data_IF_288758411495
#
_entry.id   IF_288758411495
#
_cell.length_a   1.000
_cell.length_b   1.000
_cell.length_c   1.000
_cell.angle_alpha   90.00
_cell.angle_beta   90.00
_cell.angle_gamma   90.00
#
_symmetry.space_group_name_H-M   'P 1'
#
loop_
_entity.id
_entity.type
_entity.pdbx_description
1 polymer ?
#
# COMPACT_ATOMS: atom_id res chain seq x y z
N UNK A 1 16.89 47.82 -16.04
CA UNK A 1 17.62 46.59 -16.49
C UNK A 1 16.43 45.75 -16.10
N UNK A 2 16.18 44.88 -17.27
CA UNK A 2 14.53 44.51 -17.38
C UNK A 2 14.83 42.59 -16.47
N UNK A 3 13.55 42.78 -15.68
CA UNK A 3 12.64 42.41 -14.51
C UNK A 3 12.14 40.94 -15.35
N UNK A 4 13.24 40.03 -16.03
CA UNK A 4 13.24 39.01 -16.84
C UNK A 4 13.24 37.72 -16.03
N UNK A 5 12.43 37.71 -14.92
CA UNK A 5 12.54 36.41 -14.04
C UNK A 5 11.45 35.62 -14.51
N UNK A 6 11.52 35.16 -15.70
CA UNK A 6 11.01 33.08 -16.41
C UNK A 6 10.27 32.88 -15.64
N UNK A 7 9.33 33.09 -14.47
CA UNK A 7 9.08 32.17 -14.09
C UNK A 7 7.89 31.12 -15.05
N UNK A 8 8.44 30.13 -15.93
CA UNK A 8 7.49 29.05 -16.44
C UNK A 8 7.26 28.18 -15.79
N UNK A 9 6.41 28.54 -15.28
CA UNK A 9 5.60 27.70 -13.46
C UNK A 9 4.88 26.61 -14.73
N UNK A 10 5.74 25.75 -14.64
CA UNK A 10 5.30 24.15 -15.22
C UNK A 10 4.21 23.88 -14.94
N UNK A 11 3.33 23.63 -15.73
CA UNK A 11 1.79 23.43 -15.63
C UNK A 11 1.83 22.27 -14.62
N UNK A 12 2.02 21.68 -13.83
CA UNK A 12 1.68 20.86 -12.66
C UNK A 12 0.30 21.62 -11.56
N UNK A 13 -0.51 20.45 -12.00
CA UNK A 13 -2.32 20.42 -11.43
C UNK A 13 -2.11 20.55 -10.46
N UNK A 14 -1.14 19.90 -9.57
CA UNK A 14 -1.01 19.65 -8.04
C UNK A 14 0.34 19.73 -7.45
N UNK A 15 0.92 19.75 -6.70
CA UNK A 15 1.94 19.80 -5.83
C UNK A 15 2.60 18.56 -5.64
N UNK A 16 3.37 17.84 -5.68
CA UNK A 16 3.72 16.65 -5.05
C UNK A 16 3.67 16.36 -3.70
N UNK A 17 3.76 17.44 -2.94
CA UNK A 17 3.79 17.05 -1.54
C UNK A 17 2.41 17.52 -0.77
N UNK A 18 1.23 17.84 -1.61
CA UNK A 18 -0.14 17.90 -1.79
C UNK A 18 -0.59 16.85 -1.80
N UNK A 19 -0.34 16.38 -2.89
CA UNK A 19 -0.72 15.09 -3.42
C UNK A 19 -0.69 13.96 -2.03
N UNK A 20 0.80 14.26 -1.88
CA UNK A 20 1.43 12.95 -0.46
C UNK A 20 0.40 13.22 0.68
N UNK A 21 0.23 14.25 1.06
CA UNK A 21 -0.68 15.15 2.06
C UNK A 21 -1.89 14.13 1.91
N UNK A 22 -2.96 14.25 0.81
CA UNK A 22 -3.86 13.88 -0.02
C UNK A 22 -4.31 12.61 0.18
N UNK A 23 -2.78 11.77 -0.06
CA UNK A 23 -3.05 10.04 -0.30
C UNK A 23 -2.31 10.03 1.44
N UNK A 24 -2.09 10.56 2.13
CA UNK A 24 -1.93 10.31 4.12
C UNK A 24 -3.53 10.29 4.42
N UNK A 25 -4.03 11.11 3.93
CA UNK A 25 -5.15 11.72 4.78
C UNK A 25 -6.44 10.57 4.37
N UNK A 26 -6.44 10.59 2.84
CA UNK A 26 -7.28 9.28 2.61
C UNK A 26 -6.86 7.98 3.18
N UNK A 27 -5.85 7.65 3.31
CA UNK A 27 -5.38 6.53 3.77
C UNK A 27 -5.25 6.40 5.22
N UNK A 28 -5.24 7.01 5.63
CA UNK A 28 -5.72 7.41 7.45
C UNK A 28 -7.47 6.91 7.53
N UNK A 29 -8.02 7.98 6.63
CA UNK A 29 -9.74 7.87 6.79
C UNK A 29 -10.02 5.98 6.45
N UNK A 30 -9.19 6.02 5.86
CA UNK A 30 -9.41 4.16 5.06
C UNK A 30 -9.51 3.37 6.75
N UNK A 31 -7.97 2.97 6.65
CA UNK A 31 -7.97 2.07 8.06
C UNK A 31 -8.95 2.79 9.51
N UNK A 32 -9.04 3.84 9.83
CA UNK A 32 -9.81 4.05 10.98
C UNK A 32 -11.32 3.73 10.44
N UNK A 33 -12.09 3.70 9.19
CA UNK A 33 -13.35 3.17 8.99
C UNK A 33 -13.48 1.09 8.52
N UNK A 34 -11.84 0.60 8.91
CA UNK A 34 -11.73 -0.57 9.17
C UNK A 34 -12.46 -0.90 10.70
N UNK A 35 -11.46 -0.02 11.82
CA UNK A 35 -11.81 -0.19 13.06
C UNK A 35 -13.40 0.06 13.45
N UNK A 36 -13.56 1.23 12.92
CA UNK A 36 -15.14 0.83 13.27
C UNK A 36 -16.34 0.16 12.83
N UNK A 37 -15.95 -1.15 11.87
CA UNK A 37 -15.96 -2.28 12.21
C UNK A 37 -16.35 -3.41 12.93
N UNK A 38 -15.75 -3.12 13.98
CA UNK A 38 -15.69 -3.95 15.28
C UNK A 38 -16.87 -3.18 16.01
N UNK A 39 -17.70 -4.13 16.37
CA UNK A 39 -18.97 -3.69 17.19
C UNK A 39 -18.81 -4.68 18.55
N UNK A 40 -19.14 -4.13 19.62
CA UNK A 40 -19.17 -4.75 20.80
C UNK A 40 -20.20 -4.29 21.48
N UNK A 41 -21.19 -4.77 21.84
CA UNK A 41 -22.34 -4.66 22.73
C UNK A 41 -22.50 -3.70 23.74
N UNK A 42 -22.92 -2.71 24.25
CA UNK A 42 -22.59 -2.56 25.63
C UNK A 42 -24.31 -3.62 26.72
N UNK A 43 -23.65 -3.84 28.68
CA UNK A 43 -24.33 -4.18 29.53
C UNK A 43 -24.31 -5.45 29.65
N UNK A 44 -23.05 -5.91 28.78
CA UNK A 44 -22.73 -7.58 29.01
C UNK A 44 -22.35 -8.03 30.32
N UNK A 45 -22.67 -9.15 31.09
CA UNK A 45 -22.21 -9.72 31.66
C UNK A 45 -20.85 -10.40 31.31
N UNK A 46 -19.96 -10.83 32.51
CA UNK A 46 -18.29 -11.18 32.16
C UNK A 46 -18.42 -12.25 31.49
N UNK A 47 -19.22 -13.70 31.81
CA UNK A 47 -20.00 -14.80 30.43
C UNK A 47 -20.38 -14.27 29.11
N UNK A 48 -20.83 -12.72 29.12
CA UNK A 48 -21.51 -12.90 27.78
C UNK A 48 -20.33 -11.91 26.63
N UNK A 49 -19.61 -11.77 27.68
CA UNK A 49 -18.20 -10.13 26.96
C UNK A 49 -17.87 -11.51 26.55
N UNK A 50 -17.16 -12.74 26.93
CA UNK A 50 -16.31 -13.29 26.45
C UNK A 50 -16.29 -13.97 25.56
N UNK A 51 -18.09 -14.19 25.40
CA UNK A 51 -18.66 -15.52 24.28
C UNK A 51 -18.60 -14.09 22.77
N UNK A 52 -18.59 -12.58 23.22
CA UNK A 52 -18.96 -12.06 22.25
C UNK A 52 -17.43 -11.43 21.50
N UNK A 53 -16.39 -11.56 22.13
CA UNK A 53 -14.99 -11.36 22.28
C UNK A 53 -14.22 -12.77 21.37
N UNK A 54 -14.98 -13.87 21.81
CA UNK A 54 -14.54 -15.11 20.74
C UNK A 54 -15.09 -14.87 19.43
N UNK A 55 -16.72 -13.96 19.41
CA UNK A 55 -17.22 -14.01 18.00
C UNK A 55 -16.37 -12.91 17.20
N UNK A 56 -15.76 -11.85 17.94
CA UNK A 56 -15.26 -11.15 17.60
C UNK A 56 -14.07 -11.13 16.83
N UNK A 57 -13.15 -12.48 16.65
CA UNK A 57 -11.95 -12.62 16.48
C UNK A 57 -11.59 -12.63 15.15
N UNK A 58 -12.53 -13.34 14.22
CA UNK A 58 -12.51 -12.58 12.80
C UNK A 58 -12.38 -11.72 12.56
N UNK A 59 -13.01 -10.72 12.87
CA UNK A 59 -13.22 -9.10 12.67
C UNK A 59 -12.02 -8.69 13.12
N UNK A 60 -11.52 -9.02 14.27
CA UNK A 60 -10.21 -8.56 13.94
C UNK A 60 -9.02 -8.85 13.58
N UNK A 61 -9.20 -9.93 13.15
CA UNK A 61 -8.04 -10.92 11.71
C UNK A 61 -8.05 -10.00 10.98
N UNK A 62 -9.53 -10.12 10.02
CA UNK A 62 -9.43 -9.26 9.13
C UNK A 62 -9.03 -7.82 9.14
N UNK A 63 -9.34 -7.20 10.49
CA UNK A 63 -8.98 -5.78 10.49
C UNK A 63 -7.42 -5.62 10.56
N UNK A 64 -6.69 -6.77 11.49
CA UNK A 64 -5.16 -6.47 11.16
C UNK A 64 -4.41 -7.25 10.20
N UNK A 65 -5.20 -7.87 9.33
CA UNK A 65 -4.58 -8.31 8.03
C UNK A 65 -5.27 -7.04 7.15
N UNK A 66 -6.03 -6.59 7.47
CA UNK A 66 -6.26 -5.26 6.06
C UNK A 66 -5.55 -3.78 6.38
N UNK A 67 -5.40 -3.81 8.36
CA UNK A 67 -4.44 -2.84 8.19
C UNK A 67 -2.45 -3.16 7.84
N UNK A 68 -2.45 -4.78 7.83
CA UNK A 68 -0.76 -4.65 7.55
C UNK A 68 -0.94 -4.54 5.97
N UNK A 69 -1.56 -4.42 5.27
CA UNK A 69 -1.54 -4.98 4.02
C UNK A 69 -1.62 -3.34 2.79
N UNK A 70 -2.84 -2.76 3.82
CA UNK A 70 -3.13 -1.12 3.88
C UNK A 70 -1.29 -0.17 3.90
N UNK A 71 -0.64 -0.82 5.09
CA UNK A 71 0.72 -0.50 5.39
C UNK A 71 1.61 -0.43 4.61
N UNK A 72 1.34 -1.94 4.08
CA UNK A 72 2.66 -1.75 2.73
C UNK A 72 2.53 -1.23 1.77
N UNK A 73 1.03 -0.74 1.01
CA UNK A 73 0.93 -0.11 0.31
C UNK A 73 1.25 1.34 0.44
N UNK A 74 0.33 1.93 1.52
CA UNK A 74 1.12 3.22 2.37
C UNK A 74 2.76 3.52 2.17
N UNK A 75 3.61 2.29 2.73
CA UNK A 75 5.16 2.39 2.98
C UNK A 75 5.62 2.52 1.25
N UNK A 76 5.03 1.64 0.55
CA UNK A 76 5.38 1.75 -1.21
C UNK A 76 5.27 2.90 -1.80
N UNK A 77 3.94 3.78 -1.18
CA UNK A 77 3.52 4.58 -1.89
C UNK A 77 4.55 6.29 -1.65
N UNK A 78 4.91 5.70 -0.36
CA UNK A 78 5.61 6.75 0.40
C UNK A 78 7.29 6.45 -0.28
N UNK A 79 7.91 4.98 -0.44
CA UNK A 79 9.32 5.05 -1.36
C UNK A 79 9.01 5.30 -3.06
N UNK A 80 8.08 5.00 -3.09
CA UNK A 80 8.10 5.20 -5.04
C UNK A 80 7.97 6.99 -4.61
N UNK A 81 7.55 7.58 -4.84
CA UNK A 81 7.03 9.61 -4.40
C UNK A 81 8.39 9.65 -3.48
N UNK A 82 9.52 9.62 -3.13
CA UNK A 82 10.71 9.63 -2.69
C UNK A 82 11.49 9.47 -3.98
N UNK A 83 11.19 9.15 -4.98
CA UNK A 83 12.07 9.24 -5.87
C UNK A 83 11.63 10.03 -7.04
N UNK A 84 10.17 10.66 -6.89
CA UNK A 84 9.63 11.60 -7.83
C UNK A 84 10.21 12.66 -7.32
N UNK A 85 10.50 13.72 -8.80
CA UNK A 85 10.98 14.86 -8.66
C UNK A 85 9.55 16.51 -8.56
N UNK A 86 8.77 15.55 -9.41
CA UNK A 86 7.76 16.23 -9.45
C UNK A 86 6.41 15.40 -10.60
N UNK A 87 4.95 16.08 -10.32
CA UNK A 87 4.18 15.34 -10.82
C UNK A 87 3.32 16.02 -12.10
N UNK A 88 3.15 15.00 -12.76
CA UNK A 88 2.01 15.39 -13.83
C UNK A 88 0.94 14.87 -14.20
N UNK A 89 0.22 15.32 -14.69
CA UNK A 89 -1.41 15.18 -14.60
C UNK A 89 -1.40 13.32 -14.57
N UNK A 90 -0.88 12.52 -15.50
CA UNK A 90 -1.28 11.15 -15.63
C UNK A 90 -0.80 10.78 -14.03
N UNK A 91 0.47 11.20 -13.43
CA UNK A 91 1.00 10.74 -12.03
C UNK A 91 -0.42 11.13 -11.22
N UNK A 92 -0.92 12.42 -11.27
CA UNK A 92 -2.12 12.80 -10.13
C UNK A 92 -3.40 11.36 -10.99
N UNK A 93 -3.39 11.31 -11.88
CA UNK A 93 -4.59 10.20 -12.25
C UNK A 93 -4.21 8.62 -11.63
N UNK A 94 -3.05 8.71 -11.93
CA UNK A 94 -3.08 7.33 -11.66
C UNK A 94 -3.02 7.34 -9.93
N UNK A 95 -2.51 8.37 -9.17
CA UNK A 95 -2.73 8.42 -7.48
C UNK A 95 -4.29 8.51 -6.94
N UNK A 96 -5.26 9.48 -7.48
CA UNK A 96 -6.67 8.92 -7.80
C UNK A 96 -7.12 7.88 -7.78
N UNK A 97 -6.67 7.10 -8.75
CA UNK A 97 -7.29 5.73 -9.05
C UNK A 97 -6.61 4.98 -7.79
N UNK A 98 -5.66 4.92 -7.54
CA UNK A 98 -4.73 4.26 -6.04
C UNK A 98 -5.53 4.49 -5.02
N UNK A 99 -5.99 5.70 -4.70
CA UNK A 99 -7.17 6.06 -3.02
C UNK A 99 -7.97 5.59 -3.72
N UNK A 100 -8.73 5.89 -4.99
CA UNK A 100 -10.49 4.88 -4.67
C UNK A 100 -9.63 3.58 -4.51
N UNK A 101 -8.86 2.78 -4.93
CA UNK A 101 -8.53 1.26 -4.40
C UNK A 101 -8.66 1.03 -3.29
N UNK A 102 -7.49 2.71 -2.87
CA UNK A 102 -7.62 2.04 -0.99
C UNK A 102 -9.22 2.66 -0.31
N UNK A 103 -9.42 3.38 -0.77
CA UNK A 103 -10.88 3.67 0.01
C UNK A 103 -11.97 3.23 0.31
N UNK A 104 -12.18 2.13 -0.82
CA UNK A 104 -13.11 0.99 -0.79
C UNK A 104 -13.03 0.15 -0.39
N UNK A 105 -11.25 -0.04 0.18
CA UNK A 105 -10.82 -1.26 1.12
C UNK A 105 -11.64 -1.94 2.47
N UNK A 106 -12.07 -0.52 2.82
CA UNK A 106 -13.15 -1.04 4.48
C UNK A 106 -14.77 -2.17 3.68
N UNK A 107 -14.88 -1.89 2.63
CA UNK A 107 -16.40 -2.33 1.87
C UNK A 107 -15.86 -4.57 1.85
N UNK A 108 -14.59 -4.56 0.89
CA UNK A 108 -14.18 -6.15 0.79
C UNK A 108 -13.16 -6.47 2.34
N UNK A 109 -12.85 -5.94 3.04
CA UNK A 109 -12.53 -6.15 4.21
C UNK A 109 -14.01 -6.91 5.58
N UNK A 110 -14.73 -5.88 5.24
CA UNK A 110 -16.07 -6.34 5.61
C UNK A 110 -16.73 -8.06 5.46
N UNK A 111 -16.32 -8.40 3.87
CA UNK A 111 -16.60 -9.34 3.56
C UNK A 111 -15.44 -10.53 3.50
N UNK A 112 -14.62 -9.97 3.91
CA UNK A 112 -13.12 -11.24 4.25
C UNK A 112 -13.80 -11.55 6.05
N UNK A 113 -14.77 -10.44 7.10
CA UNK A 113 -14.81 -11.34 8.31
C UNK A 113 -15.89 -12.08 8.12
N UNK A 114 -17.00 -11.50 7.54
CA UNK A 114 -18.48 -12.27 7.21
C UNK A 114 -18.28 -13.66 6.42
N UNK A 115 -17.25 -13.75 5.46
CA UNK A 115 -17.50 -14.27 4.47
C UNK A 115 -16.28 -14.77 4.18
N UNK A 116 -15.45 -14.32 4.85
CA UNK A 116 -13.89 -15.05 4.47
C UNK A 116 -13.87 -16.84 4.20
N UNK A 117 -14.33 -17.36 4.30
CA UNK A 117 -14.67 -18.95 3.38
C UNK A 117 -15.29 -18.84 2.29
N UNK A 118 -15.80 -17.63 1.85
CA UNK A 118 -16.75 -17.77 0.21
C UNK A 118 -15.93 -17.05 -0.65
N UNK A 119 -15.34 -17.72 -1.53
CA UNK A 119 -14.22 -17.38 -2.47
C UNK A 119 -14.29 -15.80 -3.34
N UNK A 120 -15.94 -15.59 -3.48
CA UNK A 120 -15.83 -13.96 -4.10
C UNK A 120 -15.35 -13.43 -3.28
N UNK A 121 -15.52 -13.32 -1.74
CA UNK A 121 -15.20 -12.50 -0.89
C UNK A 121 -13.57 -12.22 -0.88
N UNK A 122 -12.74 -13.14 -0.94
CA UNK A 122 -10.88 -12.85 -1.31
C UNK A 122 -10.67 -12.63 -1.66
N UNK A 123 -11.63 -13.35 -3.65
CA UNK A 123 -11.31 -12.15 -4.81
C UNK A 123 -11.89 -11.12 -4.95
N UNK A 124 -12.57 -10.94 -4.62
CA UNK A 124 -12.81 -9.60 -4.47
C UNK A 124 -11.98 -8.93 -3.67
N UNK A 125 -11.33 -9.12 -2.65
CA UNK A 125 -10.34 -8.05 -2.03
C UNK A 125 -9.12 -7.92 -1.76
N UNK A 126 -8.85 -9.55 -3.14
CA UNK A 126 -7.49 -9.49 -3.88
C UNK A 126 -7.38 -9.22 -5.07
N UNK A 127 -8.78 -9.20 -5.96
CA UNK A 127 -8.55 -8.16 -6.93
C UNK A 127 -8.48 -6.60 -6.60
N UNK A 128 -9.44 -5.95 -5.69
CA UNK A 128 -8.81 -4.57 -5.26
C UNK A 128 -7.65 -4.49 -5.47
N UNK A 129 -6.89 -5.01 -4.14
CA UNK A 129 -5.25 -4.85 -3.97
C UNK A 129 -4.48 -5.61 -5.41
N UNK A 130 -4.90 -6.37 -6.09
CA UNK A 130 -4.00 -6.57 -7.72
C UNK A 130 -3.84 -5.47 -8.27
N UNK A 131 -5.06 -4.64 -8.99
CA UNK A 131 -5.35 -3.43 -9.33
C UNK A 131 -4.63 -2.16 -8.68
N UNK A 132 -4.39 -2.55 -7.19
CA UNK A 132 -4.04 -1.19 -6.36
C UNK A 132 -2.95 -1.69 -6.76
N UNK A 133 -2.00 -2.23 -6.62
CA UNK A 133 -0.74 -2.57 -7.00
C UNK A 133 -0.04 -2.51 -8.41
N UNK A 134 -1.09 -2.68 -9.47
CA UNK A 134 -0.72 -2.48 -10.66
C UNK A 134 -0.82 -1.28 -11.21
N UNK A 135 -1.31 -0.51 -10.79
CA UNK A 135 -1.42 1.13 -10.54
C UNK A 135 -0.18 1.25 -10.29
N UNK A 136 0.52 1.30 -8.80
CA UNK A 136 1.73 1.21 -8.26
C UNK A 136 3.02 0.63 -9.22
N UNK A 137 2.33 0.15 -9.93
CA UNK A 137 3.90 -0.50 -10.60
C UNK A 137 3.50 -0.01 -11.90
N UNK A 138 2.73 0.87 -12.62
CA UNK A 138 2.65 1.43 -13.47
C UNK A 138 3.10 2.80 -13.60
N UNK A 139 2.79 3.38 -12.03
CA UNK A 139 3.77 4.87 -11.58
C UNK A 139 5.43 4.72 -11.48
N UNK A 140 5.47 3.40 -11.41
CA UNK A 140 7.36 3.39 -11.42
C UNK A 140 7.79 2.74 -12.55
N UNK A 141 6.93 2.83 -13.31
CA UNK A 141 7.29 2.45 -14.48
C UNK A 141 7.86 4.01 -15.12
N UNK A 142 7.36 4.39 -14.81
CA UNK A 142 7.23 5.85 -15.68
C UNK A 142 8.71 6.64 -15.16
N UNK A 143 9.14 6.13 -14.05
CA UNK A 143 10.17 6.81 -13.52
C UNK A 143 11.69 6.13 -13.75
N UNK A 144 11.29 4.90 -14.76
CA UNK A 144 12.38 3.70 -15.36
C UNK A 144 13.29 4.48 -16.18
N UNK A 145 12.75 5.53 -17.03
CA UNK A 145 13.44 6.42 -17.76
C UNK A 145 13.95 7.64 -17.19
N UNK A 146 15.50 7.70 -16.94
CA UNK A 146 15.85 9.45 -16.92
C UNK A 146 14.99 10.40 -17.24
N UNK A 147 14.55 11.16 -16.20
CA UNK A 147 13.39 11.97 -17.10
C UNK A 147 13.22 13.41 -15.47
N UNK A 148 12.15 14.38 -15.93
CA UNK A 148 11.49 15.64 -15.28
C UNK A 148 11.41 14.65 -14.21
N UNK A 149 10.29 13.75 -13.97
CA UNK A 149 9.86 13.35 -13.25
C UNK A 149 10.35 12.21 -11.76
N UNK A 150 11.61 12.30 -12.98
CA UNK A 150 12.32 11.19 -11.71
C UNK A 150 13.58 12.48 -10.67
N UNK A 151 13.74 12.08 -9.36
CA UNK A 151 14.45 13.05 -8.71
C UNK A 151 15.96 12.96 -9.13
N UNK A 152 16.61 13.52 -9.18
CA UNK A 152 17.96 13.82 -9.47
C UNK A 152 18.91 13.16 -8.74
N UNK A 153 19.96 12.04 -8.85
CA UNK A 153 20.56 11.74 -7.92
C UNK A 153 19.80 10.13 -7.50
N UNK A 154 18.90 9.48 -8.21
CA UNK A 154 18.42 8.66 -7.94
C UNK A 154 19.06 7.67 -8.56
N UNK A 155 19.50 6.40 -8.32
CA UNK A 155 20.22 5.08 -9.48
C UNK A 155 18.98 4.40 -9.78
N UNK A 156 19.57 4.31 -10.96
CA UNK A 156 18.65 2.74 -11.59
C UNK A 156 18.08 1.77 -10.93
N UNK A 157 19.57 1.34 -10.21
CA UNK A 157 19.19 -0.07 -9.37
C UNK A 157 17.56 0.22 -8.19
N UNK A 158 17.60 1.80 -7.81
CA UNK A 158 16.62 1.74 -7.03
C UNK A 158 15.51 1.73 -7.67
N UNK A 159 15.01 2.41 -8.92
CA UNK A 159 14.24 2.16 -9.46
C UNK A 159 13.33 0.86 -9.96
N UNK A 160 14.68 0.06 -10.41
CA UNK A 160 14.32 -1.31 -10.55
C UNK A 160 13.57 -2.55 -9.51
N UNK A 161 14.37 -1.70 -8.38
CA UNK A 161 14.18 -2.67 -7.08
C UNK A 161 12.43 -2.04 -6.62
N UNK A 162 12.00 -1.06 -6.53
CA UNK A 162 10.61 -0.69 -6.96
C UNK A 162 9.86 -1.29 -7.71
N UNK A 163 10.23 -0.82 -8.97
CA UNK A 163 9.20 -1.51 -9.99
C UNK A 163 9.24 -3.34 -9.62
N UNK A 164 10.24 -4.14 -9.20
CA UNK A 164 10.10 -5.25 -8.83
C UNK A 164 9.61 -5.77 -7.50
N UNK A 165 9.74 -4.74 -6.49
CA UNK A 165 8.64 -4.74 -5.13
C UNK A 165 7.14 -4.86 -6.05
N UNK A 166 6.56 -3.82 -6.76
CA UNK A 166 5.48 -3.60 -6.61
C UNK A 166 5.11 -4.72 -7.81
N UNK A 167 5.69 -5.33 -8.86
CA UNK A 167 5.08 -6.40 -9.74
C UNK A 167 4.82 -7.52 -8.69
N UNK A 168 6.01 -7.80 -7.95
CA UNK A 168 5.72 -8.91 -7.00
C UNK A 168 4.62 -8.45 -6.05
N UNK A 169 4.44 -7.88 -5.15
CA UNK A 169 2.85 -7.26 -4.84
C UNK A 169 1.16 -6.94 -5.62
N UNK A 170 1.55 -6.89 -7.15
CA UNK A 170 0.29 -6.84 -8.61
C UNK A 170 0.02 -8.60 -8.24
N UNK A 171 1.28 -9.40 -8.38
CA UNK A 171 1.24 -10.39 -8.81
C UNK A 171 0.85 -11.99 -7.88
N UNK A 172 0.85 -11.66 -6.37
CA UNK A 172 0.87 -11.97 -5.63
C UNK A 172 -0.56 -11.63 -4.97
N UNK A 173 -1.42 -10.67 -5.35
CA UNK A 173 -2.70 -10.35 -5.21
C UNK A 173 -3.69 -10.64 -6.45
N UNK A 174 -2.46 -10.78 -7.48
CA UNK A 174 -3.76 -11.16 -8.82
C UNK A 174 -3.95 -12.63 -9.12
N UNK A 175 -2.78 -13.38 -8.64
CA UNK A 175 -2.52 -14.80 -8.67
C UNK A 175 -3.67 -15.07 -7.56
N UNK A 176 -3.60 -14.44 -6.19
CA UNK A 176 -4.54 -15.22 -5.06
C UNK A 176 -6.00 -15.06 -5.56
N UNK A 177 -6.58 -14.17 -6.33
CA UNK A 177 -7.60 -14.24 -6.83
C UNK A 177 -8.42 -15.08 -6.99
N UNK A 178 -7.91 -16.16 -8.30
CA UNK A 178 -8.00 -17.03 -8.74
C UNK A 178 -7.77 -18.24 -7.94
N UNK A 179 -6.48 -18.32 -6.71
CA UNK A 179 -6.24 -19.11 -5.80
C UNK A 179 -7.52 -19.13 -5.06
N UNK A 180 -8.34 -18.11 -4.19
CA UNK A 180 -8.97 -17.74 -3.98
C UNK A 180 -10.19 -18.98 -4.09
N UNK A 181 -10.71 -19.06 -5.24
CA UNK A 181 -12.18 -20.33 -5.71
C UNK A 181 -11.59 -21.52 -5.92
N UNK A 182 -9.68 -22.11 -5.17
CA UNK A 182 -9.45 -23.71 -4.83
C UNK A 182 -9.46 -23.78 -3.58
N UNK A 183 -9.28 -22.26 -2.43
CA UNK A 183 -9.25 -22.53 -1.20
C UNK A 183 -8.72 -21.11 -1.02
N UNK A 184 -9.96 -20.12 -0.04
CA UNK A 184 -10.17 -18.86 0.62
C UNK A 184 -8.76 -18.87 1.39
N UNK A 185 -8.64 -19.44 2.40
CA UNK A 185 -7.46 -19.66 3.35
C UNK A 185 -5.96 -19.52 2.70
N UNK A 186 -5.62 -20.63 1.03
CA UNK A 186 -4.53 -20.26 0.92
C UNK A 186 -4.33 -19.24 0.26
N UNK A 187 -5.24 -18.60 0.01
CA UNK A 187 -4.89 -17.35 -0.59
C UNK A 187 -4.58 -16.26 0.40
N UNK A 188 -5.45 -16.14 1.25
CA UNK A 188 -4.71 -15.08 2.61
C UNK A 188 -3.44 -15.37 3.08
N UNK A 189 -3.15 -16.81 2.84
CA UNK A 189 -1.92 -17.10 3.55
C UNK A 189 -0.53 -16.76 2.61
N UNK A 190 -0.64 -16.29 1.57
CA UNK A 190 0.13 -15.65 0.49
C UNK A 190 0.14 -14.46 1.14
N UNK A 191 -0.69 -13.71 1.63
CA UNK A 191 -0.14 -11.88 2.07
C UNK A 191 0.53 -12.12 2.39
N UNK A 192 0.60 -12.72 4.07
CA UNK A 192 1.44 -12.89 4.70
C UNK A 192 2.88 -13.27 4.97
N UNK A 193 3.27 -13.80 3.46
CA UNK A 193 4.54 -13.78 2.75
C UNK A 193 4.93 -12.72 2.28
N UNK A 194 4.11 -11.42 1.83
CA UNK A 194 4.17 -10.50 1.44
C UNK A 194 5.22 -9.69 2.77
N UNK A 195 4.26 -9.41 3.59
CA UNK A 195 4.54 -8.90 4.91
C UNK A 195 5.77 -9.70 5.83
N UNK A 196 5.85 -10.89 5.52
CA UNK A 196 7.68 -11.23 6.29
C UNK A 196 8.46 -10.95 5.22
N UNK A 197 8.12 -10.91 3.87
CA UNK A 197 9.40 -10.42 2.49
C UNK A 197 9.85 -9.12 3.23
N UNK A 198 8.22 -8.57 3.45
CA UNK A 198 9.16 -6.88 3.91
C UNK A 198 9.80 -6.99 5.49
N UNK A 199 9.66 -7.19 6.23
CA UNK A 199 10.22 -7.26 7.37
C UNK A 199 11.43 -8.11 7.80
N UNK A 200 11.88 -9.12 6.54
CA UNK A 200 13.13 -9.61 6.84
C UNK A 200 14.21 -8.56 5.87
N UNK A 201 13.32 -7.69 4.38
CA UNK A 201 14.56 -6.77 3.73
C UNK A 201 14.89 -5.55 4.76
N UNK A 202 13.84 -5.27 5.76
CA UNK A 202 13.90 -4.17 6.75
C UNK A 202 15.12 -4.68 7.68
N UNK A 203 15.13 -5.60 8.42
CA UNK A 203 16.13 -6.19 9.03
C UNK A 203 17.59 -6.24 8.15
N UNK A 204 17.30 -6.88 7.27
CA UNK A 204 18.70 -7.19 6.18
C UNK A 204 19.41 -5.88 5.86
N UNK A 205 18.75 -4.44 5.40
CA UNK A 205 18.86 -3.10 5.46
C UNK A 205 19.69 -3.11 6.81
N UNK A 206 19.27 -2.93 7.91
CA UNK A 206 19.88 -2.54 9.20
C UNK A 206 21.17 -3.29 9.74
N UNK A 207 21.23 -4.38 9.21
CA UNK A 207 22.91 -5.20 9.27
C UNK A 207 23.67 -5.06 8.48
N UNK A 208 23.24 -4.95 7.49
CA UNK A 208 24.42 -4.06 6.42
C UNK A 208 24.61 -2.36 6.28
N UNK A 209 23.97 -1.46 6.95
CA UNK A 209 24.30 -0.47 7.35
C UNK A 209 25.71 -0.51 8.72
N UNK A 210 25.21 -1.26 9.66
CA UNK A 210 25.91 -1.35 10.43
C UNK A 210 27.21 -1.95 10.20
N UNK A 211 27.53 -2.53 9.32
CA UNK A 211 28.78 -3.23 8.48
C UNK A 211 29.91 -2.05 7.73
N UNK A 212 29.47 -0.52 7.59
CA UNK A 212 29.99 -0.01 7.18
C UNK A 212 30.64 1.45 8.32
N UNK A 213 31.25 1.27 8.92
CA UNK A 213 31.85 2.63 9.96
C UNK A 213 33.23 2.72 9.40
N UNK A 214 33.61 2.55 8.20
CA UNK A 214 35.11 2.58 7.95
C UNK A 214 35.63 3.09 6.67
N UNK A 215 34.73 3.78 6.42
CA UNK A 215 35.39 4.27 4.95
C UNK A 215 35.49 5.74 4.82
N UNK A 216 35.46 7.17 5.88
CA UNK A 216 35.35 8.43 5.67
C UNK A 216 36.63 8.48 6.58
N UNK A 217 37.94 8.32 5.89
CA UNK A 217 39.52 8.97 6.12
C UNK A 217 40.18 8.69 4.76
N UNK A 218 40.23 9.71 4.15
CA UNK A 218 41.30 9.46 3.35
C UNK A 218 41.17 11.04 2.28
#
# INVERSE_FOLDING_TARGET
>A
MPEGAQRSRGDGLVDRERLLGFADAVIAIAITLLALGIQVPAGLTEPQLRQVLHGALPDLWAYALSFAVIGLFWLGNHGLFAMVAQVDGPMVMLELALLACIAILPFPTRLISDYGNVSVAVAGYAGTLALAGALMTVMSLRLRRPGPLRAPGVPQRRVRSEITDNVVLTLVFGVSAPVAFLSPSAAMYLWLLLLLRRVAQSLGGRVRGARRPGERAD
#
